data_IF_538942866025
#
_entry.id   IF_538942866025
#
_cell.length_a   1.000
_cell.length_b   1.000
_cell.length_c   1.000
_cell.angle_alpha   90.00
_cell.angle_beta   90.00
_cell.angle_gamma   90.00
#
_symmetry.space_group_name_H-M   'P 1'
#
loop_
_entity.id
_entity.type
_entity.pdbx_description
1 polymer ?
#
# COMPACT_ATOMS: atom_id res chain seq x y z
N UNK A 1 3.75 1.24 13.95
CA UNK A 1 4.78 0.89 14.79
C UNK A 1 5.41 -0.59 15.16
N UNK A 2 4.09 -1.18 15.33
CA UNK A 2 4.95 -2.62 15.82
C UNK A 2 5.78 -3.45 14.30
N UNK A 3 5.17 -2.92 13.22
CA UNK A 3 5.70 -3.24 12.49
C UNK A 3 7.40 -3.64 12.15
N UNK A 4 7.65 -1.85 12.35
CA UNK A 4 8.79 -1.33 12.25
C UNK A 4 9.82 -1.69 13.54
N UNK A 5 9.24 -2.15 14.86
CA UNK A 5 9.80 -2.67 16.42
C UNK A 5 10.24 -3.95 15.51
N UNK A 6 9.37 -5.08 15.05
CA UNK A 6 9.67 -6.12 14.17
C UNK A 6 10.98 -6.13 13.44
N UNK A 7 10.43 -4.93 12.59
CA UNK A 7 11.91 -4.91 11.65
C UNK A 7 13.10 -4.67 12.31
N UNK A 8 13.15 -3.46 13.33
CA UNK A 8 14.58 -3.42 13.97
C UNK A 8 14.79 -4.49 14.75
N UNK A 9 14.41 -5.36 15.01
CA UNK A 9 14.78 -6.34 16.17
C UNK A 9 14.98 -7.84 14.90
N UNK A 10 14.87 -7.80 14.08
CA UNK A 10 14.53 -8.77 12.79
C UNK A 10 14.39 -8.68 11.55
N UNK A 11 15.90 -7.90 10.83
CA UNK A 11 15.30 -7.68 9.32
C UNK A 11 15.22 -8.62 8.43
N UNK A 12 15.61 -9.79 8.56
CA UNK A 12 15.28 -11.00 7.78
C UNK A 12 13.85 -11.35 7.97
N UNK A 13 12.88 -10.87 8.87
CA UNK A 13 11.42 -11.49 9.03
C UNK A 13 11.09 -12.59 9.70
N UNK A 14 10.16 -13.38 9.17
CA UNK A 14 8.95 -12.78 8.59
C UNK A 14 8.46 -11.88 8.83
N UNK A 15 7.70 -10.95 8.28
CA UNK A 15 6.92 -9.61 8.72
C UNK A 15 5.82 -10.51 8.37
N UNK A 16 4.91 -10.12 9.58
CA UNK A 16 3.75 -10.10 10.13
C UNK A 16 2.00 -9.38 8.96
N UNK A 17 2.88 -8.39 8.75
CA UNK A 17 1.76 -7.57 7.85
C UNK A 17 2.21 -8.10 5.96
N UNK A 18 3.01 -8.87 6.09
CA UNK A 18 3.47 -9.26 4.87
C UNK A 18 2.78 -10.57 4.39
N UNK A 19 3.56 -11.25 5.73
CA UNK A 19 3.10 -12.87 5.39
C UNK A 19 1.85 -13.59 6.40
N UNK A 20 1.06 -12.70 6.96
CA UNK A 20 -0.04 -13.54 7.67
C UNK A 20 -0.76 -14.29 7.18
N UNK A 21 -1.83 -14.41 7.48
CA UNK A 21 -2.27 -16.11 6.79
C UNK A 21 -3.89 -15.12 6.33
N UNK A 22 -3.80 -15.57 5.21
CA UNK A 22 -5.22 -14.74 4.01
C UNK A 22 -6.39 -14.35 5.05
N UNK A 23 -7.00 -13.01 5.28
CA UNK A 23 -7.91 -13.25 5.84
C UNK A 23 -9.25 -13.68 5.51
N UNK A 24 -9.53 -14.99 4.79
CA UNK A 24 -10.45 -16.21 4.51
C UNK A 24 -10.45 -17.04 5.56
N UNK A 25 -9.29 -16.80 6.46
CA UNK A 25 -9.46 -17.81 7.72
C UNK A 25 -9.03 -19.57 7.43
N UNK A 26 -8.90 -19.63 6.24
CA UNK A 26 -8.25 -20.89 5.59
C UNK A 26 -6.94 -21.58 6.75
N UNK A 27 -6.39 -20.42 7.31
CA UNK A 27 -5.57 -20.94 7.66
C UNK A 27 -3.98 -21.29 6.87
N UNK A 28 -3.95 -20.79 5.74
CA UNK A 28 -3.35 -21.17 4.35
C UNK A 28 -1.86 -20.29 4.54
N UNK A 29 -0.80 -20.27 4.13
CA UNK A 29 0.02 -19.08 4.06
C UNK A 29 -0.14 -18.57 2.60
N UNK A 30 -0.64 -17.84 2.48
CA UNK A 30 -1.28 -17.26 1.03
C UNK A 30 0.31 -15.97 0.57
N UNK A 31 0.59 -16.54 0.02
CA UNK A 31 2.00 -15.89 -0.36
C UNK A 31 2.10 -14.31 -0.71
N UNK A 32 2.83 -13.49 -0.57
CA UNK A 32 2.34 -12.27 -0.82
C UNK A 32 1.37 -11.70 0.73
N UNK A 33 0.78 -12.75 1.57
CA UNK A 33 -0.20 -12.38 2.70
C UNK A 33 -1.31 -11.50 2.43
N UNK A 34 -1.05 -10.77 2.95
CA UNK A 34 -1.96 -9.45 3.30
C UNK A 34 -1.77 -8.14 2.30
N UNK A 35 -0.75 -8.48 1.51
CA UNK A 35 -0.51 -7.64 0.12
C UNK A 35 -1.34 -8.11 -0.71
N UNK A 36 -1.27 -9.08 -1.22
CA UNK A 36 -1.90 -9.81 -2.15
C UNK A 36 -3.28 -9.46 -2.21
N UNK A 37 -3.69 -9.88 -0.05
CA UNK A 37 -5.34 -10.00 -0.14
C UNK A 37 -5.48 -8.53 -0.55
N UNK A 38 -4.77 -7.13 -0.26
CA UNK A 38 -5.30 -6.03 -0.60
C UNK A 38 -5.16 -5.48 -1.66
N UNK A 39 -4.13 -6.33 -2.33
CA UNK A 39 -4.36 -5.30 -4.01
C UNK A 39 -5.91 -6.09 -4.50
N UNK A 40 -6.00 -7.47 -4.77
CA UNK A 40 -6.89 -8.12 -4.93
C UNK A 40 -8.30 -7.67 -4.65
N UNK A 41 -8.63 -7.43 -3.55
CA UNK A 41 -10.00 -7.21 -2.85
C UNK A 41 -10.09 -5.70 -2.78
N UNK A 42 -9.15 -4.56 -2.65
CA UNK A 42 -9.09 -3.67 -2.99
C UNK A 42 -8.76 -2.34 -3.81
N UNK A 43 -7.61 -3.03 -4.29
CA UNK A 43 -6.95 -2.18 -5.39
C UNK A 43 -7.44 -2.33 -6.76
N UNK A 44 -7.60 -3.60 -6.74
CA UNK A 44 -8.25 -4.10 -7.72
C UNK A 44 -9.50 -3.92 -8.17
N UNK A 45 -10.77 -4.23 -7.14
CA UNK A 45 -11.42 -4.13 -7.27
C UNK A 45 -12.21 -2.42 -6.62
N UNK A 46 -11.27 -1.81 -6.67
CA UNK A 46 -10.97 0.14 -6.31
C UNK A 46 -12.26 0.56 -5.27
N UNK A 47 -12.18 -0.34 -4.27
CA UNK A 47 -12.45 0.11 -3.45
C UNK A 47 -11.52 1.15 -2.57
N UNK A 48 -12.55 2.12 -1.46
CA UNK A 48 -12.02 3.18 -0.83
C UNK A 48 -11.10 2.41 -0.02
N UNK A 49 -10.19 3.56 0.68
CA UNK A 49 -9.81 2.91 2.14
C UNK A 49 -10.50 3.90 3.10
N UNK A 50 -10.84 3.27 3.72
CA UNK A 50 -11.71 4.48 5.03
C UNK A 50 -11.15 4.71 6.37
N UNK A 51 -10.63 5.70 6.59
CA UNK A 51 -9.04 6.06 7.63
C UNK A 51 -9.26 6.94 8.63
N UNK A 52 -9.87 6.52 9.92
CA UNK A 52 -9.58 7.84 10.77
C UNK A 52 -8.33 7.92 11.48
N UNK A 53 -8.00 9.22 11.42
CA UNK A 53 -6.32 9.03 11.90
C UNK A 53 -6.90 9.71 13.30
N UNK A 54 -7.79 10.00 13.88
CA UNK A 54 -7.69 9.94 15.30
C UNK A 54 -7.37 9.08 15.98
N UNK A 55 -8.31 7.67 15.99
CA UNK A 55 -8.28 6.39 16.33
C UNK A 55 -8.01 5.39 15.60
N UNK A 56 -7.27 5.12 14.52
CA UNK A 56 -6.59 4.17 13.79
C UNK A 56 -7.48 2.50 13.34
N UNK A 57 -8.35 2.80 13.62
CA UNK A 57 -9.86 1.57 13.97
C UNK A 57 -10.82 2.37 13.00
N UNK A 58 -10.65 1.96 11.94
CA UNK A 58 -11.50 2.14 10.89
C UNK A 58 -11.83 0.97 10.17
N UNK A 59 -13.13 0.66 9.29
CA UNK A 59 -13.23 -0.39 9.20
C UNK A 59 -12.51 -0.79 8.09
N UNK A 60 -12.32 -2.20 7.74
CA UNK A 60 -11.24 -2.08 7.00
C UNK A 60 -11.84 -1.94 5.26
N UNK A 61 -11.19 -2.31 4.75
CA UNK A 61 -11.80 -2.26 2.85
C UNK A 61 -13.25 -3.38 2.89
N UNK A 62 -14.06 -2.71 2.66
CA UNK A 62 -15.54 -3.42 2.56
C UNK A 62 -15.75 -5.21 3.97
N UNK A 63 -15.60 -5.91 3.65
CA UNK A 63 -16.37 -6.77 4.12
C UNK A 63 -15.41 -7.35 5.06
N UNK A 64 -14.09 -7.11 4.95
CA UNK A 64 -12.71 -7.84 5.53
C UNK A 64 -12.79 -7.33 6.95
N UNK A 65 -12.41 -7.86 7.88
CA UNK A 65 -12.63 -8.04 9.34
C UNK A 65 -11.13 -7.62 9.97
N UNK A 66 -10.17 -7.84 9.43
CA UNK A 66 -8.71 -7.83 9.40
C UNK A 66 -8.14 -6.44 9.02
N UNK A 67 -7.98 -5.84 10.34
CA UNK A 67 -7.52 -4.59 10.39
C UNK A 67 -5.91 -4.30 9.97
N UNK A 68 -5.15 -5.60 9.99
CA UNK A 68 -3.70 -5.40 9.63
C UNK A 68 -3.90 -4.89 7.83
N UNK A 69 -4.90 -5.26 7.07
CA UNK A 69 -4.96 -5.01 5.24
C UNK A 69 -4.87 -3.62 5.69
N UNK A 70 -5.64 -2.93 6.30
CA UNK A 70 -5.27 -1.42 6.05
C UNK A 70 -4.47 -0.18 6.25
N UNK A 71 -3.53 -1.48 7.08
CA UNK A 71 -1.72 -0.94 7.66
C UNK A 71 -1.16 -1.31 5.95
N UNK A 72 -1.41 -1.98 5.26
CA UNK A 72 -0.55 -1.72 3.74
C UNK A 72 -0.29 -0.89 3.06
N UNK A 73 -0.88 0.00 3.07
CA UNK A 73 -0.28 1.48 2.23
C UNK A 73 0.75 1.92 3.78
N UNK A 74 0.67 1.84 4.80
CA UNK A 74 1.21 2.61 5.70
C UNK A 74 2.64 2.31 5.89
N UNK A 75 2.44 0.86 6.07
CA UNK A 75 3.77 -0.14 5.63
C UNK A 75 4.29 0.12 4.77
N UNK A 76 4.24 0.32 3.52
CA UNK A 76 4.73 0.67 2.05
C UNK A 76 5.57 1.84 2.18
N UNK A 77 4.52 2.81 2.66
CA UNK A 77 5.21 4.45 2.62
C UNK A 77 6.52 4.54 3.97
N UNK A 78 6.61 3.89 4.94
CA UNK A 78 7.66 3.37 6.47
C UNK A 78 8.63 2.67 5.31
N UNK A 79 8.47 1.25 4.90
CA UNK A 79 9.37 1.22 3.57
C UNK A 79 10.27 1.79 2.82
N UNK A 80 9.78 2.76 1.74
CA UNK A 80 9.50 3.39 0.94
C UNK A 80 11.07 4.63 2.02
N UNK A 81 10.40 5.73 3.07
CA UNK A 81 11.13 6.41 3.30
C UNK A 81 11.95 5.98 3.83
N UNK A 82 11.86 5.01 4.75
CA UNK A 82 13.15 4.48 5.85
C UNK A 82 14.13 3.40 5.41
N UNK A 83 13.93 3.09 4.32
CA UNK A 83 14.97 1.38 3.53
C UNK A 83 15.39 1.94 1.68
N UNK A 84 14.24 3.45 1.16
CA UNK A 84 15.51 3.58 -0.06
C UNK A 84 16.05 4.76 -0.03
N UNK A 85 16.72 5.02 -0.84
CA UNK A 85 17.30 6.19 -0.76
C UNK A 85 17.03 7.59 -1.40
N UNK A 86 15.41 7.45 -1.51
CA UNK A 86 14.60 8.40 -2.23
C UNK A 86 13.43 8.80 -1.21
N UNK A 87 13.22 8.29 -0.01
CA UNK A 87 11.89 9.18 1.11
C UNK A 87 13.02 9.96 1.92
N UNK A 88 12.28 9.99 3.07
CA UNK A 88 12.43 10.85 4.91
C UNK A 88 12.53 9.84 5.52
N UNK A 89 13.63 9.49 6.11
CA UNK A 89 13.70 8.19 6.94
C UNK A 89 12.73 8.57 8.39
N UNK A 90 12.57 9.67 8.47
CA UNK A 90 11.93 10.49 9.82
C UNK A 90 10.54 10.58 9.28
N UNK A 91 9.99 10.56 8.15
CA UNK A 91 9.23 10.57 7.74
C UNK A 91 7.48 10.93 8.81
N UNK A 92 7.62 9.64 8.86
CA UNK A 92 6.22 9.61 10.40
C UNK A 92 6.15 10.52 11.45
N UNK A 93 7.57 10.83 12.19
CA UNK A 93 7.69 11.85 12.81
C UNK A 93 7.91 13.39 12.89
N UNK A 94 8.04 13.27 11.40
CA UNK A 94 7.84 14.67 10.83
C UNK A 94 6.48 14.96 10.35
N UNK A 95 4.93 13.96 10.47
CA UNK A 95 3.93 13.73 10.21
C UNK A 95 3.17 14.68 11.23
N UNK A 96 3.76 13.68 12.35
CA UNK A 96 3.44 13.33 14.22
C UNK A 96 3.72 15.22 14.44
N UNK A 97 4.44 15.58 14.16
CA UNK A 97 4.69 17.19 14.31
C UNK A 97 3.87 18.05 13.82
N UNK A 98 3.74 17.61 12.72
CA UNK A 98 2.91 18.96 11.61
C UNK A 98 1.34 18.34 12.65
N UNK A 99 0.93 17.11 12.54
CA UNK A 99 -0.75 17.00 13.45
C UNK A 99 -0.32 17.76 15.00
N UNK A 100 0.74 17.63 15.79
CA UNK A 100 0.48 18.10 16.75
C UNK A 100 0.76 19.47 17.40
N UNK A 101 1.13 20.57 15.84
CA UNK A 101 1.07 21.65 15.90
C UNK A 101 0.00 22.47 15.04
N UNK A 102 -0.72 21.44 14.47
CA UNK A 102 -1.88 21.72 13.76
C UNK A 102 -3.45 21.83 14.71
N UNK A 103 -4.47 22.85 15.07
CA UNK A 103 -5.62 22.34 15.50
C UNK A 103 -6.32 21.79 14.26
N UNK A 104 -6.64 20.12 14.35
CA UNK A 104 -7.77 19.40 13.87
C UNK A 104 -8.79 19.15 14.51
N UNK A 105 -9.06 19.82 15.71
CA UNK A 105 -10.00 19.75 16.28
C UNK A 105 -11.81 19.69 15.75
N UNK A 106 -11.61 20.66 14.94
CA UNK A 106 -12.88 21.01 14.33
C UNK A 106 -12.92 20.20 12.57
N UNK A 107 -12.33 19.41 12.33
CA UNK A 107 -11.89 18.49 10.58
C UNK A 107 -13.07 17.58 10.74
N UNK A 108 -13.44 17.41 9.73
CA UNK A 108 -14.15 16.06 9.61
C UNK A 108 -13.22 15.06 9.30
N UNK A 109 -13.91 13.92 9.41
CA UNK A 109 -13.29 12.70 9.22
C UNK A 109 -12.22 12.88 8.07
N UNK A 110 -12.69 13.03 7.18
CA UNK A 110 -12.56 13.40 5.30
C UNK A 110 -11.73 14.71 5.27
N UNK A 111 -11.28 15.65 6.10
CA UNK A 111 -10.61 16.45 6.07
C UNK A 111 -9.11 16.29 6.62
N UNK A 112 -9.33 15.13 7.55
CA UNK A 112 -8.12 14.64 8.52
C UNK A 112 -7.28 13.70 7.54
N UNK A 113 -8.22 12.84 6.44
CA UNK A 113 -7.79 11.87 5.75
C UNK A 113 -6.91 12.59 4.60
N UNK A 114 -7.60 13.69 4.08
CA UNK A 114 -6.60 14.03 3.04
C UNK A 114 -5.74 15.23 3.66
N UNK A 115 -5.94 15.91 4.77
CA UNK A 115 -4.67 16.43 5.38
C UNK A 115 -3.14 15.49 5.43
N UNK A 116 -3.42 14.31 5.97
CA UNK A 116 -2.68 12.89 5.87
C UNK A 116 -2.06 13.26 4.27
N UNK A 117 -2.61 12.88 3.46
CA UNK A 117 -2.04 12.89 1.85
C UNK A 117 -1.60 14.46 1.77
N UNK A 118 -1.75 15.41 2.02
CA UNK A 118 -1.00 16.79 1.84
C UNK A 118 0.25 16.72 2.78
N UNK A 119 0.35 16.71 4.36
CA UNK A 119 1.34 16.20 4.72
C UNK A 119 2.66 14.82 4.67
N UNK A 120 2.03 14.12 3.86
CA UNK A 120 2.63 13.23 3.31
C UNK A 120 3.77 13.51 2.07
N UNK A 121 2.69 14.41 0.98
CA UNK A 121 3.29 15.02 0.04
C UNK A 121 4.46 15.99 0.42
N UNK A 122 4.04 16.48 1.62
CA UNK A 122 4.89 17.88 1.66
C UNK A 122 6.01 17.29 2.69
N UNK A 123 6.05 16.16 4.03
CA UNK A 123 7.22 16.08 4.65
C UNK A 123 8.35 15.16 3.21
N UNK A 124 7.80 14.53 2.28
CA UNK A 124 8.73 13.81 1.27
C UNK A 124 9.08 14.41 0.18
N UNK A 125 8.53 16.42 -0.04
CA UNK A 125 8.71 16.72 -1.14
C UNK A 125 8.57 15.88 -2.46
N UNK A 126 7.57 14.98 -2.52
CA UNK A 126 6.88 14.38 -3.85
C UNK A 126 5.62 14.16 -3.93
N UNK A 127 4.77 14.37 -5.31
CA UNK A 127 3.76 14.10 -5.26
C UNK A 127 2.88 12.67 -5.57
N UNK A 128 2.64 12.26 -4.34
CA UNK A 128 2.13 11.12 -4.10
C UNK A 128 0.78 10.71 -4.11
N UNK A 129 0.22 11.56 -5.00
CA UNK A 129 -1.26 11.68 -5.10
C UNK A 129 -1.40 10.16 -5.77
N UNK A 130 -0.59 9.38 -6.97
CA UNK A 130 -1.13 8.04 -7.70
C UNK A 130 -1.25 6.94 -6.67
N UNK A 131 0.13 6.84 -5.83
CA UNK A 131 -0.15 6.02 -4.67
C UNK A 131 -1.58 6.07 -4.01
N UNK A 132 -2.06 6.98 -3.16
CA UNK A 132 -3.09 7.63 -2.68
C UNK A 132 -4.31 7.01 -3.30
N UNK A 133 -4.57 7.40 -4.25
CA UNK A 133 -5.40 7.59 -5.02
C UNK A 133 -5.81 5.69 -5.56
N UNK A 134 -4.51 5.31 -5.83
CA UNK A 134 -4.26 3.77 -5.63
C UNK A 134 -4.61 2.74 -4.82
N UNK A 135 -4.35 3.52 -3.85
CA UNK A 135 -5.15 2.89 -2.42
C UNK A 135 -6.09 3.02 -1.50
N UNK A 136 -6.95 3.58 -2.63
CA UNK A 136 -8.00 4.16 -1.98
C UNK A 136 -8.35 5.37 -1.39
N UNK A 137 -7.09 5.93 -0.24
CA UNK A 137 -7.18 6.80 0.17
C UNK A 137 -7.65 7.88 -0.50
N UNK A 138 -7.47 8.42 -1.35
CA UNK A 138 -7.50 10.06 -1.62
C UNK A 138 -8.48 9.42 -2.80
N UNK A 139 -9.97 9.04 -2.62
CA UNK A 139 -11.07 9.37 -3.48
C UNK A 139 -12.40 9.55 -3.08
N UNK A 140 -13.35 10.23 -3.35
CA UNK A 140 -14.93 10.21 -2.97
C UNK A 140 -15.62 9.84 -2.60
N UNK A 141 -16.12 9.83 -1.49
CA UNK A 141 -16.42 8.84 -0.32
C UNK A 141 -17.78 9.74 0.35
N UNK A 142 -18.89 8.82 0.47
CA UNK A 142 -19.68 9.40 1.49
C UNK A 142 -20.15 8.67 2.21
N UNK A 143 -20.05 8.35 3.45
CA UNK A 143 -20.31 6.44 4.35
C UNK A 143 -20.27 6.93 5.85
N UNK A 144 -20.72 5.82 6.34
CA UNK A 144 -20.80 5.77 7.71
C UNK A 144 -19.44 5.02 7.91
N UNK A 145 -18.57 5.55 9.56
CA UNK A 145 -17.64 4.24 9.48
C UNK A 145 -17.77 4.27 10.74
N UNK A 146 -17.84 3.01 11.62
CA UNK A 146 -17.44 2.81 12.82
C UNK A 146 -16.00 2.35 13.36
N UNK A 147 -15.78 2.67 14.93
CA UNK A 147 -14.49 2.44 15.47
C UNK A 147 -14.97 2.45 16.92
N UNK A 148 -13.93 2.49 18.02
CA UNK A 148 -13.80 1.88 19.31
C UNK A 148 -14.39 3.61 19.48
N UNK A 149 -14.73 4.41 19.11
CA UNK A 149 -14.85 5.72 19.84
C UNK A 149 -16.59 5.98 18.81
N UNK A 150 -16.99 5.12 18.33
CA UNK A 150 -18.47 4.67 17.92
C UNK A 150 -18.27 5.18 16.25
N UNK A 151 -19.71 5.69 16.26
CA UNK A 151 -19.79 5.70 14.25
C UNK A 151 -19.82 7.44 14.06
N UNK A 152 -19.00 7.24 13.14
CA UNK A 152 -18.45 8.42 12.63
C UNK A 152 -18.88 8.93 10.80
N UNK A 153 -19.37 9.79 10.33
CA UNK A 153 -19.49 10.26 8.79
C UNK A 153 -18.10 10.36 8.22
N UNK A 154 -18.09 10.03 7.43
CA UNK A 154 -16.67 9.87 6.49
C UNK A 154 -17.64 10.65 5.26
N UNK A 155 -17.16 11.42 4.34
CA UNK A 155 -17.66 11.94 3.37
C UNK A 155 -15.75 13.34 3.16
N UNK A 156 -15.53 12.65 1.76
CA UNK A 156 -14.48 13.19 1.04
C UNK A 156 -15.42 13.76 -0.67
N UNK A 157 -15.67 14.84 -0.65
CA UNK A 157 -16.34 14.93 -2.45
C UNK A 157 -14.92 14.91 -3.71
N UNK A 158 -15.59 15.14 -4.57
CA UNK A 158 -14.93 15.08 -5.92
C UNK A 158 -13.91 15.94 -5.68
N UNK A 159 -14.58 17.37 -5.44
CA UNK A 159 -13.96 18.51 -5.63
C UNK A 159 -12.63 18.57 -4.69
N UNK A 160 -12.73 18.20 -3.44
CA UNK A 160 -11.60 18.33 -2.53
C UNK A 160 -10.76 16.98 -3.03
N UNK A 161 -11.10 15.96 -3.80
CA UNK A 161 -9.94 15.16 -4.32
C UNK A 161 -9.12 16.02 -5.38
N UNK A 162 -9.80 16.96 -6.38
CA UNK A 162 -9.31 17.35 -6.84
C UNK A 162 -8.17 18.60 -6.15
N UNK A 163 -8.49 19.18 -5.37
CA UNK A 163 -7.52 20.24 -4.81
C UNK A 163 -6.55 19.39 -4.49
N UNK A 164 -6.32 18.35 -3.21
CA UNK A 164 -5.79 17.94 -3.15
C UNK A 164 -4.25 17.44 -4.16
N UNK A 165 -4.62 17.03 -5.27
CA UNK A 165 -4.52 16.53 -6.93
C UNK A 165 -3.22 17.62 -6.63
N UNK A 166 -4.38 18.97 -7.22
CA UNK A 166 -3.54 20.46 -7.76
C UNK A 166 -3.08 20.81 -6.98
N UNK A 167 -2.68 20.57 -5.30
CA UNK A 167 -1.96 21.03 -4.36
C UNK A 167 -0.58 20.34 -4.22
N UNK A 168 -0.54 18.72 -4.45
CA UNK A 168 0.49 18.20 -4.52
C UNK A 168 1.38 18.21 -5.71
N UNK A 169 0.64 18.28 -6.83
CA UNK A 169 1.22 18.43 -8.47
C UNK A 169 2.17 19.97 -8.32
N UNK A 170 2.57 20.41 -7.40
CA UNK A 170 4.07 21.50 -6.74
C UNK A 170 4.80 20.61 -6.69
N UNK A 171 4.98 19.54 -6.27
CA UNK A 171 6.37 18.52 -6.40
C UNK A 171 6.07 17.78 -7.16
N UNK A 172 7.45 17.76 -7.61
CA UNK A 172 8.02 15.74 -8.52
C UNK A 172 6.85 14.63 -7.86
N UNK A 173 6.77 14.22 -9.41
CA UNK A 173 6.26 12.83 -9.23
C UNK A 173 7.72 11.95 -8.36
N UNK A 174 7.47 10.68 -7.73
CA UNK A 174 8.50 9.38 -6.78
C UNK A 174 9.02 9.48 -8.13
N UNK A 175 10.49 9.36 -8.09
CA UNK A 175 11.47 8.69 -8.71
C UNK A 175 11.30 7.39 -9.07
N UNK A 176 10.48 6.44 -8.15
CA UNK A 176 10.33 4.99 -8.35
C UNK A 176 8.54 5.29 -8.30
N UNK A 177 8.16 5.11 -9.32
CA UNK A 177 6.47 4.98 -9.67
C UNK A 177 5.77 4.31 -9.03
N UNK A 178 6.32 2.83 -8.92
CA UNK A 178 5.43 2.19 -8.26
C UNK A 178 5.58 1.91 -7.29
N UNK A 179 5.75 3.19 -6.39
CA UNK A 179 5.75 2.62 -5.14
C UNK A 179 4.65 1.81 -4.17
N UNK A 180 3.76 1.73 -4.84
CA UNK A 180 2.09 0.76 -4.18
C UNK A 180 2.87 -0.53 -4.44
N UNK A 181 4.05 -1.35 -4.82
CA UNK A 181 4.26 -2.24 -4.71
C UNK A 181 5.60 -2.88 -4.05
N UNK A 182 6.11 -1.75 -2.95
CA UNK A 182 7.22 -2.19 -2.42
C UNK A 182 6.89 -2.87 -1.39
N UNK A 183 7.75 -3.92 -0.96
CA UNK A 183 7.79 -4.59 -0.13
C UNK A 183 8.90 -4.68 0.68
N UNK A 184 9.08 -5.11 2.04
CA UNK A 184 10.63 -5.83 2.26
C UNK A 184 11.54 -6.85 1.03
N UNK A 185 11.01 -7.65 0.87
CA UNK A 185 11.29 -8.29 -0.55
C UNK A 185 11.95 -7.58 -1.40
N UNK A 186 11.55 -6.68 -1.83
CA UNK A 186 11.39 -6.02 -3.10
C UNK A 186 12.67 -4.54 -2.83
N UNK A 187 12.46 -4.00 -1.50
CA UNK A 187 13.24 -2.75 -1.04
C UNK A 187 14.42 -3.17 -1.55
N UNK A 188 15.50 -3.95 -1.65
CA UNK A 188 16.62 -3.83 -2.88
C UNK A 188 16.51 -3.67 -4.19
N UNK A 189 15.55 -4.04 -5.07
CA UNK A 189 15.63 -3.61 -6.25
C UNK A 189 15.12 -1.92 -6.37
N UNK A 190 13.83 -1.61 -5.37
CA UNK A 190 13.65 -0.11 -5.55
C UNK A 190 14.93 0.69 -4.93
N UNK A 191 16.16 0.37 -4.49
CA UNK A 191 16.66 1.01 -3.75
C UNK A 191 18.06 1.27 -4.83
N UNK A 192 17.82 -0.13 -5.50
CA UNK A 192 19.15 0.08 -6.62
C UNK A 192 18.65 -0.12 -7.69
N UNK A 193 17.31 0.35 -8.30
CA UNK A 193 16.97 0.56 -9.37
C UNK A 193 17.22 -0.47 -10.26
N UNK A 194 17.31 -1.77 -9.70
CA UNK A 194 17.65 -3.02 -10.27
C UNK A 194 16.55 -2.85 -11.58
N UNK A 195 16.57 -2.87 -13.06
CA UNK A 195 16.04 -3.20 -14.23
C UNK A 195 15.41 -5.00 -13.94
N UNK A 196 14.05 -4.74 -14.61
CA UNK A 196 13.47 -6.31 -14.65
C UNK A 196 14.23 -6.78 -15.98
N UNK A 197 14.84 -8.07 -15.64
CA UNK A 197 15.44 -9.37 -16.73
C UNK A 197 14.70 -10.09 -16.52
N UNK A 198 14.40 -10.85 -18.09
CA UNK A 198 13.43 -11.48 -18.41
C UNK A 198 13.14 -11.85 -19.80
N UNK A 199 12.91 -12.78 -20.75
CA UNK A 199 12.87 -13.36 -22.18
C UNK A 199 11.27 -13.43 -21.70
N UNK A 200 10.51 -12.32 -22.65
CA UNK A 200 9.19 -12.50 -22.92
C UNK A 200 8.66 -13.84 -23.66
N UNK A 201 8.03 -14.37 -23.23
CA UNK A 201 7.22 -15.76 -23.09
C UNK A 201 7.68 -16.75 -23.15
N UNK A 202 8.88 -16.55 -22.33
CA UNK A 202 9.27 -17.86 -21.52
C UNK A 202 9.32 -17.76 -19.69
N UNK A 203 9.44 -18.88 -19.46
CA UNK A 203 9.29 -18.83 -17.46
C UNK A 203 8.02 -18.40 -17.02
N UNK A 204 7.25 -18.46 -18.23
CA UNK A 204 5.86 -18.85 -17.20
C UNK A 204 4.87 -19.53 -17.67
N UNK A 205 4.30 -19.94 -16.94
CA UNK A 205 3.44 -21.61 -17.35
C UNK A 205 2.47 -21.46 -16.17
N UNK A 206 1.17 -21.24 -16.85
CA UNK A 206 -0.10 -21.29 -16.60
C UNK A 206 -0.33 -23.28 -16.20
N UNK A 207 -1.33 -23.62 -15.39
CA UNK A 207 -1.51 -24.91 -14.81
C UNK A 207 -2.85 -24.29 -14.27
N UNK A 208 -4.11 -24.68 -14.86
CA UNK A 208 -5.83 -24.12 -14.14
C UNK A 208 -5.50 -22.92 -13.61
N UNK A 209 -5.79 -22.36 -12.67
CA UNK A 209 -5.90 -21.16 -12.43
C UNK A 209 -4.60 -20.49 -11.53
N UNK A 210 -3.51 -21.16 -11.46
CA UNK A 210 -2.30 -21.23 -11.27
C UNK A 210 -1.49 -20.53 -12.23
N UNK A 211 -0.80 -19.22 -11.97
CA UNK A 211 0.38 -19.03 -12.92
C UNK A 211 2.26 -18.85 -11.86
N UNK A 212 2.84 -19.49 -12.95
CA UNK A 212 4.32 -20.38 -12.03
C UNK A 212 5.20 -18.91 -13.22
N UNK A 213 5.95 -18.09 -12.26
CA UNK A 213 6.86 -17.50 -12.82
C UNK A 213 8.26 -17.95 -12.21
N UNK A 214 8.91 -18.37 -13.64
CA UNK A 214 10.89 -18.67 -13.18
C UNK A 214 11.60 -17.67 -12.40
N UNK A 215 12.14 -17.82 -11.75
CA UNK A 215 13.06 -16.25 -11.12
C UNK A 215 14.50 -16.70 -12.10
N UNK A 216 14.85 -17.83 -12.37
CA UNK A 216 16.19 -18.35 -13.15
C UNK A 216 15.97 -17.45 -14.52
N UNK A 217 14.62 -17.29 -15.04
CA UNK A 217 14.66 -16.32 -16.49
C UNK A 217 14.20 -15.08 -15.82
N UNK A 218 13.58 -14.84 -14.93
CA UNK A 218 13.08 -13.73 -14.42
C UNK A 218 13.37 -12.73 -13.00
N UNK A 219 14.55 -11.70 -13.12
CA UNK A 219 15.22 -11.25 -12.51
C UNK A 219 14.69 -10.02 -12.37
N UNK A 220 14.58 -10.05 -10.64
CA UNK A 220 14.14 -8.32 -10.19
C UNK A 220 12.79 -8.01 -9.90
N UNK A 221 12.14 -8.98 -10.53
CA UNK A 221 10.89 -8.88 -10.21
C UNK A 221 9.58 -8.31 -9.46
N UNK A 222 9.09 -7.51 -8.55
CA UNK A 222 8.42 -7.15 -7.41
C UNK A 222 6.75 -7.60 -7.48
N UNK A 223 6.28 -7.65 -8.91
CA UNK A 223 5.42 -7.79 -9.07
C UNK A 223 4.48 -8.55 -9.64
N UNK A 224 3.56 -9.04 -10.15
CA UNK A 224 2.65 -9.37 -11.21
C UNK A 224 1.50 -8.92 -11.35
N UNK A 225 1.31 -8.55 -12.94
CA UNK A 225 -0.13 -8.06 -13.07
C UNK A 225 -0.70 -8.93 -13.97
N UNK A 226 -2.04 -9.17 -14.18
CA UNK A 226 -2.76 -10.34 -14.76
C UNK A 226 -3.84 -8.66 -15.14
N UNK A 227 -4.01 -8.86 -16.75
CA UNK A 227 -4.53 -8.35 -17.50
C UNK A 227 -5.54 -8.80 -18.24
N UNK A 228 -7.05 -8.52 -18.32
CA UNK A 228 -7.73 -8.71 -19.17
C UNK A 228 -8.30 -7.66 -20.48
N UNK A 229 -7.38 -8.03 -21.57
CA UNK A 229 -7.18 -6.16 -22.95
C UNK A 229 -6.98 -5.11 -21.78
N UNK A 230 -7.63 -4.15 -21.59
CA UNK A 230 -6.50 -3.02 -20.66
C UNK A 230 -7.47 -3.13 -18.75
N UNK A 231 -8.03 -4.13 -18.76
CA UNK A 231 -8.53 -3.95 -17.50
C UNK A 231 -7.65 -5.05 -16.48
N UNK A 232 -6.71 -4.29 -15.40
CA UNK A 232 -6.29 -5.32 -14.31
C UNK A 232 -7.28 -6.28 -13.65
N UNK A 233 -7.05 -7.36 -13.59
CA UNK A 233 -7.84 -8.70 -13.30
C UNK A 233 -7.25 -9.13 -11.58
N UNK A 234 -6.19 -8.81 -11.45
CA UNK A 234 -5.10 -9.86 -10.21
C UNK A 234 -3.52 -9.24 -10.29
N UNK A 235 -3.20 -8.99 -8.78
CA UNK A 235 -2.24 -8.45 -8.49
C UNK A 235 -1.43 -9.51 -7.86
N UNK A 236 -0.34 -10.00 -8.05
CA UNK A 236 0.20 -11.02 -6.67
C UNK A 236 1.86 -10.56 -6.73
N UNK A 237 1.95 -10.25 -5.28
CA UNK A 237 3.18 -9.47 -4.65
C UNK A 237 4.76 -11.31 -5.42
N UNK A 238 5.51 -10.72 -6.17
CA UNK A 238 6.64 -11.53 -6.26
C UNK A 238 7.48 -12.00 -4.84
N UNK A 239 7.34 -12.82 -4.65
CA UNK A 239 7.79 -12.92 -3.31
C UNK A 239 9.47 -12.94 -2.56
N UNK A 240 9.45 -13.23 -1.63
CA UNK A 240 10.74 -13.58 -1.03
C UNK A 240 11.57 -14.17 -1.58
N UNK A 241 12.23 -15.15 -2.76
CA UNK A 241 12.69 -15.99 -3.20
C UNK A 241 12.69 -17.35 -2.38
N UNK A 242 11.52 -17.50 -1.85
CA UNK A 242 11.89 -19.26 -1.54
C UNK A 242 10.92 -20.31 -2.00
N UNK A 243 10.45 -19.63 -3.56
CA UNK A 243 9.82 -20.59 -4.18
C UNK A 243 9.23 -19.77 -5.55
N UNK A 244 9.69 -20.93 -6.81
CA UNK A 244 9.20 -20.14 -7.88
C UNK A 244 8.41 -20.02 -8.52
N UNK A 245 7.10 -19.69 -7.37
CA UNK A 245 5.51 -19.96 -8.06
C UNK A 245 5.30 -19.04 -7.39
N UNK A 246 4.34 -17.79 -8.32
CA UNK A 246 3.13 -16.97 -7.70
C UNK A 246 1.86 -17.42 -8.26
N UNK A 247 1.16 -18.35 -7.15
CA UNK A 247 -0.28 -18.56 -6.93
C UNK A 247 -1.20 -17.26 -7.61
N UNK A 248 -1.55 -17.43 -8.73
CA UNK A 248 -2.64 -15.92 -8.88
C UNK A 248 -3.94 -16.86 -8.52
#
# INVERSE_FOLDING_TARGET
QAAWIQYLLRPEGPFRIEHSKAPDGTGQKVYGGLFNWHFNHCVVQQKPLLYNPRTLFTPPYSDNKNPFVRLCPFWQLQIYNALTNFGKPDFYARISEIVRRTNEQDLTVGELQLNFVKNACDVIQEDLTDFFIRCGMLRSVDTEIGDYGGNRHLSISQKQVEEVIRYASRYPKPKSPVIHYITMNSVKAFREQLPVQGIKGKGIRVEGESCYISHDIWKNVVVFEAYQGSKLQRVSMVGTGTEDNTET
#
